data_IF_546159285129
#
_entry.id   IF_546159285129
#
_cell.length_a   1.000
_cell.length_b   1.000
_cell.length_c   1.000
_cell.angle_alpha   90.00
_cell.angle_beta   90.00
_cell.angle_gamma   90.00
#
_symmetry.space_group_name_H-M   'P 1'
#
loop_
_entity.id
_entity.type
_entity.pdbx_description
1 polymer ?
#
# COMPACT_ATOMS: atom_id res chain seq x y z
N UNK A 1 -2.06 25.18 2.39
CA UNK A 1 -2.99 23.88 2.07
C UNK A 1 -1.80 22.62 2.11
N UNK A 2 -1.94 21.96 3.01
CA UNK A 2 -1.51 20.51 3.46
C UNK A 2 -1.49 19.53 2.35
N UNK A 3 0.18 19.29 2.36
CA UNK A 3 0.36 18.07 0.92
C UNK A 3 0.11 16.94 1.43
N UNK A 4 0.65 15.60 0.52
CA UNK A 4 0.67 14.71 0.95
C UNK A 4 1.57 14.39 1.96
N UNK A 5 1.10 13.56 3.06
CA UNK A 5 2.28 13.35 3.96
C UNK A 5 3.51 12.39 3.74
N UNK A 6 4.44 12.38 3.68
CA UNK A 6 5.64 12.15 3.38
C UNK A 6 5.72 10.36 3.56
N UNK A 7 4.87 10.21 4.90
CA UNK A 7 4.44 8.53 5.18
C UNK A 7 3.78 8.39 5.93
N UNK A 8 2.28 7.60 5.77
CA UNK A 8 1.24 7.42 6.38
C UNK A 8 0.76 6.37 6.94
N UNK A 9 0.15 5.76 7.96
CA UNK A 9 -0.38 4.40 8.04
C UNK A 9 0.46 3.15 7.98
N UNK A 10 1.65 3.59 8.79
CA UNK A 10 3.05 2.07 8.79
C UNK A 10 2.08 1.51 9.63
N UNK A 11 2.64 0.18 9.15
CA UNK A 11 2.17 -0.84 9.72
C UNK A 11 3.46 -2.30 9.24
N UNK A 12 3.38 -3.19 10.57
CA UNK A 12 4.99 -4.28 10.34
C UNK A 12 2.87 -5.61 9.76
N UNK A 13 4.33 -6.40 8.79
CA UNK A 13 3.51 -7.36 8.46
C UNK A 13 3.06 -8.54 9.74
N UNK A 14 2.44 -9.30 9.81
CA UNK A 14 2.21 -10.33 10.45
C UNK A 14 3.20 -11.15 11.23
N UNK A 15 4.39 -11.54 10.51
CA UNK A 15 5.47 -12.23 10.36
C UNK A 15 6.49 -11.77 10.75
N UNK A 16 6.61 -10.26 10.93
CA UNK A 16 7.32 -8.94 10.74
C UNK A 16 8.19 -9.16 9.86
N UNK A 17 8.25 -9.66 8.29
CA UNK A 17 9.29 -9.84 7.95
C UNK A 17 9.11 -8.40 6.83
N UNK A 18 7.81 -7.12 6.69
CA UNK A 18 7.21 -6.51 6.43
C UNK A 18 7.25 -5.35 6.79
N UNK A 19 7.67 -4.36 6.55
CA UNK A 19 6.93 -2.78 6.74
C UNK A 19 6.02 -2.46 5.66
N UNK A 20 4.85 -1.79 6.08
CA UNK A 20 3.85 -1.31 5.01
C UNK A 20 3.93 0.06 5.30
N UNK A 21 3.19 0.96 4.58
CA UNK A 21 2.59 2.60 4.47
C UNK A 21 1.98 2.89 3.23
N UNK A 22 1.76 4.18 3.52
CA UNK A 22 0.84 5.18 1.97
C UNK A 22 1.75 6.10 1.88
N UNK A 23 2.12 6.48 0.67
CA UNK A 23 3.37 7.50 0.24
C UNK A 23 2.49 7.71 -0.95
N UNK A 24 2.81 8.71 -1.83
CA UNK A 24 2.68 9.09 -2.51
C UNK A 24 3.81 9.18 -3.70
N UNK A 25 3.41 8.66 -5.28
CA UNK A 25 3.40 8.04 -6.24
C UNK A 25 3.26 9.22 -7.29
N UNK A 26 4.25 10.25 -7.65
CA UNK A 26 3.97 11.23 -8.65
C UNK A 26 2.79 12.18 -8.22
N UNK A 27 2.58 12.19 -6.83
CA UNK A 27 1.73 12.83 -6.05
C UNK A 27 0.26 12.57 -5.71
N UNK A 28 0.33 11.06 -5.97
CA UNK A 28 -1.18 9.87 -5.78
C UNK A 28 -0.54 9.05 -4.99
N UNK A 29 -1.42 9.32 -4.06
CA UNK A 29 -1.12 8.29 -2.68
C UNK A 29 -0.97 6.64 -3.58
N UNK A 30 -0.27 5.83 -3.08
CA UNK A 30 -0.11 4.59 -2.71
C UNK A 30 0.59 3.56 -1.78
N UNK A 31 0.16 2.53 -1.75
CA UNK A 31 0.88 1.88 -1.10
C UNK A 31 2.74 1.06 -1.22
N UNK A 32 3.52 1.25 -0.32
CA UNK A 32 4.86 1.02 -0.27
C UNK A 32 5.18 -0.51 0.80
N UNK A 33 6.16 -0.85 0.41
CA UNK A 33 6.38 -1.94 0.53
C UNK A 33 7.82 -2.17 0.88
N UNK A 34 8.65 -2.77 2.27
CA UNK A 34 10.05 -2.65 2.34
C UNK A 34 10.03 -4.70 3.08
N UNK A 35 11.04 -4.84 3.32
CA UNK A 35 12.03 -5.67 3.67
C UNK A 35 12.16 -5.11 5.93
N UNK A 36 11.31 -5.74 6.74
CA UNK A 36 11.62 -4.72 8.04
C UNK A 36 13.02 -4.42 8.12
N UNK A 37 14.13 -5.43 7.79
CA UNK A 37 14.92 -5.14 8.48
C UNK A 37 16.15 -4.20 7.35
N UNK A 38 15.46 -4.12 5.85
CA UNK A 38 16.01 -3.21 5.01
C UNK A 38 15.09 -2.33 4.33
N UNK A 39 14.95 -1.05 4.86
CA UNK A 39 13.69 0.16 4.13
C UNK A 39 14.59 0.48 2.85
N UNK A 40 15.50 0.50 2.80
CA UNK A 40 15.69 0.97 1.42
C UNK A 40 15.76 0.26 -0.20
N UNK A 41 15.30 -0.85 0.58
CA UNK A 41 14.51 -1.87 -0.07
C UNK A 41 13.03 -1.72 -1.15
N UNK A 42 12.78 -0.69 -0.04
CA UNK A 42 11.05 -0.12 -0.36
C UNK A 42 10.76 -0.50 -1.99
N UNK A 43 9.73 -0.57 -2.23
CA UNK A 43 8.85 -0.27 -3.46
C UNK A 43 7.23 0.09 -3.19
N UNK A 44 6.49 0.89 -4.26
CA UNK A 44 5.07 0.89 -4.47
C UNK A 44 4.13 -0.66 -4.42
N UNK A 45 3.42 -0.54 -4.46
CA UNK A 45 3.01 -2.42 -4.76
C UNK A 45 1.88 -2.25 -4.82
N UNK A 46 1.37 -1.00 -5.41
CA UNK A 46 0.52 -0.32 -6.20
C UNK A 46 0.35 0.69 -6.94
N UNK A 47 -0.40 0.83 -8.06
CA UNK A 47 0.03 2.10 -8.87
C UNK A 47 -1.41 2.88 -9.62
N UNK A 48 -2.27 3.19 -8.58
CA UNK A 48 -3.09 4.20 -8.69
C UNK A 48 -2.90 5.31 -9.04
N UNK A 49 -3.41 5.81 -10.06
CA UNK A 49 -3.21 7.12 -10.97
C UNK A 49 -4.46 8.27 -10.41
N UNK A 50 -5.32 7.94 -9.80
CA UNK A 50 -6.29 8.51 -9.79
C UNK A 50 -6.73 9.24 -7.82
N UNK A 51 -7.70 8.90 -7.43
CA UNK A 51 -7.88 9.60 -6.07
C UNK A 51 -6.70 8.93 -5.08
N UNK A 52 -6.00 7.96 -5.66
CA UNK A 52 -4.77 7.34 -4.42
C UNK A 52 -5.52 6.50 -3.22
N UNK A 53 -4.55 5.12 -2.92
CA UNK A 53 -4.85 4.25 -1.84
C UNK A 53 -4.69 5.23 -0.44
N UNK A 54 -6.17 5.26 0.16
CA UNK A 54 -5.83 5.77 2.03
C UNK A 54 -5.49 3.96 2.91
N UNK A 55 -5.94 3.31 2.36
CA UNK A 55 -6.00 2.03 3.56
C UNK A 55 -5.62 1.22 3.09
N UNK A 56 -5.05 0.31 3.40
CA UNK A 56 -4.08 -1.19 3.23
C UNK A 56 -4.50 -1.79 4.60
N UNK A 57 -3.86 -3.13 4.43
CA UNK A 57 -4.49 -3.73 5.42
C UNK A 57 -3.22 -5.23 5.13
N UNK A 58 -2.15 -5.89 6.37
CA UNK A 58 -2.21 -7.00 6.31
C UNK A 58 -2.63 -8.31 6.11
N UNK A 59 -2.63 -9.15 5.25
CA UNK A 59 -3.46 -10.96 5.82
C UNK A 59 -2.33 -11.29 6.38
N UNK A 60 -3.18 -12.22 7.18
CA UNK A 60 -2.24 -13.74 7.81
C UNK A 60 -2.31 -14.48 6.48
N UNK A 61 -2.13 -14.42 5.65
CA UNK A 61 -1.94 -15.10 4.31
C UNK A 61 -0.59 -14.66 4.07
N UNK A 62 0.32 -15.59 4.16
CA UNK A 62 1.89 -15.04 3.38
C UNK A 62 2.09 -14.26 2.25
N UNK A 63 2.72 -12.85 2.55
CA UNK A 63 3.30 -12.08 1.33
C UNK A 63 1.99 -11.55 1.08
N UNK A 64 0.72 -11.26 1.55
CA UNK A 64 -0.36 -10.99 0.66
C UNK A 64 -0.93 -9.57 1.49
N UNK A 65 -1.07 -8.71 0.96
CA UNK A 65 -1.59 -7.26 1.12
C UNK A 65 -2.88 -7.52 0.31
N UNK A 66 -3.87 -6.58 1.48
CA UNK A 66 -5.31 -5.85 0.92
C UNK A 66 -4.93 -4.92 0.97
N UNK A 67 -6.24 -3.56 -0.12
CA UNK A 67 -6.27 -2.37 -0.22
C UNK A 67 -7.32 -2.21 -0.37
N UNK A 68 -8.03 -1.00 -0.09
CA UNK A 68 -9.87 -0.46 -0.62
C UNK A 68 -9.24 0.72 -1.88
N UNK A 69 -9.98 0.12 -2.53
CA UNK A 69 -9.33 1.70 -4.03
C UNK A 69 -11.29 2.13 -4.48
N UNK A 70 -11.63 3.09 -4.68
CA UNK A 70 -12.78 3.46 -4.70
C UNK A 70 -12.65 3.53 -6.93
N UNK A 71 -13.25 3.53 -7.61
CA UNK A 71 -13.08 3.28 -8.81
C UNK A 71 -14.35 4.39 -9.29
N UNK A 72 -13.79 5.88 -9.76
CA UNK A 72 -15.19 6.83 -10.42
C UNK A 72 -15.26 7.80 -9.36
N UNK A 73 -14.87 7.50 -8.24
CA UNK A 73 -15.36 8.72 -7.37
C UNK A 73 -16.61 8.38 -6.59
N UNK A 74 -17.42 7.23 -6.39
CA UNK A 74 -18.70 6.89 -6.16
C UNK A 74 -18.60 6.47 -4.57
N UNK A 75 -17.68 6.32 -4.21
CA UNK A 75 -17.48 6.23 -2.44
C UNK A 75 -17.93 4.36 -2.59
N UNK A 76 -17.62 3.98 -3.72
CA UNK A 76 -17.78 2.08 -3.76
C UNK A 76 -16.50 1.62 -3.57
N UNK A 77 -15.80 1.16 -2.23
CA UNK A 77 -14.15 0.59 -2.16
C UNK A 77 -14.85 -0.57 -2.58
N UNK A 78 -13.88 -1.02 -3.34
CA UNK A 78 -13.78 -2.54 -3.89
C UNK A 78 -11.84 -2.99 -2.97
N UNK A 79 -12.43 -4.20 -2.68
CA UNK A 79 -11.15 -4.86 -1.85
C UNK A 79 -10.17 -5.55 -2.73
N UNK A 80 -8.81 -5.22 -2.97
CA UNK A 80 -8.26 -5.80 -3.84
C UNK A 80 -6.64 -6.57 -2.96
N UNK A 81 -6.36 -7.45 -3.09
CA UNK A 81 -5.33 -8.11 -3.09
C UNK A 81 -3.76 -8.02 -3.79
N UNK A 82 -2.38 -7.73 -3.02
CA UNK A 82 -1.76 -7.92 -3.90
C UNK A 82 -0.44 -8.69 -3.23
N UNK A 83 -0.24 -9.68 -4.12
CA UNK A 83 0.95 -10.92 -3.95
C UNK A 83 2.51 -10.33 -3.98
N UNK A 84 2.69 -10.51 -2.91
CA UNK A 84 4.35 -9.49 -2.80
C UNK A 84 5.25 -10.55 -3.37
N UNK A 85 5.13 -11.40 -3.32
CA UNK A 85 6.15 -12.69 -3.92
C UNK A 85 6.29 -12.23 -5.52
N UNK A 86 4.89 -12.38 -6.00
CA UNK A 86 4.88 -12.21 -7.34
C UNK A 86 4.52 -10.65 -7.73
N UNK A 87 4.55 -9.65 -6.50
CA UNK A 87 3.90 -8.64 -7.66
C UNK A 87 2.90 -8.18 -8.23
N UNK A 88 1.81 -9.18 -8.50
CA UNK A 88 0.52 -8.89 -8.79
C UNK A 88 -0.18 -8.36 -8.32
N UNK A 89 -1.09 -7.36 -8.78
CA UNK A 89 -2.07 -6.83 -7.86
C UNK A 89 -3.54 -7.29 -8.80
#
# INVERSE_FOLDING_TARGET
>A
MFGNPERANVQISPDGRYLGWVAAVDGVLNVWVAPADDIGKARAVTADKARGIRQYFWSHRPDTLLYLRDTGGDENFHLFSVDLASGQA
#
